data_IF_499775837138
#
_entry.id   IF_499775837138
#
_cell.length_a   1.000
_cell.length_b   1.000
_cell.length_c   1.000
_cell.angle_alpha   90.00
_cell.angle_beta   90.00
_cell.angle_gamma   90.00
#
_symmetry.space_group_name_H-M   'P 1'
#
loop_
_entity.id
_entity.type
_entity.pdbx_description
1 polymer ?
#
# COMPACT_ATOMS: atom_id res chain seq x y z
N UNK A 1 -15.57 0.69 -18.92
CA UNK A 1 -16.00 -0.56 -18.44
C UNK A 1 -14.46 -0.95 -17.78
N UNK A 2 -14.34 -0.65 -16.92
CA UNK A 2 -13.35 -1.35 -16.41
C UNK A 2 -12.74 -2.99 -16.11
N UNK A 3 -11.22 -2.70 -16.92
CA UNK A 3 -11.02 -4.36 -17.18
C UNK A 3 -11.16 -4.78 -15.68
N UNK A 4 -11.05 -6.45 -15.59
CA UNK A 4 -10.65 -7.10 -14.41
C UNK A 4 -9.64 -7.32 -13.95
N UNK A 5 -8.95 -7.49 -14.75
CA UNK A 5 -7.31 -7.52 -13.65
C UNK A 5 -6.57 -6.43 -13.58
N UNK A 6 -7.33 -5.37 -14.17
CA UNK A 6 -6.51 -3.91 -13.65
C UNK A 6 -7.83 -3.63 -12.20
N UNK A 7 -8.46 -3.89 -12.04
CA UNK A 7 -9.07 -4.21 -11.23
C UNK A 7 -8.84 -4.59 -9.75
N UNK A 8 -8.01 -5.89 -10.36
CA UNK A 8 -7.93 -6.51 -9.35
C UNK A 8 -6.24 -6.32 -8.70
N UNK A 9 -5.67 -5.59 -9.73
CA UNK A 9 -4.35 -5.52 -9.21
C UNK A 9 -4.22 -3.78 -8.55
N UNK A 10 -5.50 -3.29 -8.69
CA UNK A 10 -5.10 -1.77 -8.02
C UNK A 10 -6.68 -1.97 -7.01
N UNK A 11 -7.00 -3.03 -6.61
CA UNK A 11 -7.65 -2.79 -5.77
C UNK A 11 -7.81 -1.83 -4.44
N UNK A 12 -6.50 -1.55 -3.92
CA UNK A 12 -6.09 -0.71 -3.44
C UNK A 12 -6.61 0.93 -3.58
N UNK A 13 -6.59 1.16 -4.93
CA UNK A 13 -7.08 2.50 -5.21
C UNK A 13 -8.14 2.50 -5.35
N UNK A 14 -9.01 1.85 -5.21
CA UNK A 14 -10.77 2.09 -5.42
C UNK A 14 -10.88 3.05 -4.53
N UNK A 15 -10.59 3.27 -3.12
CA UNK A 15 -11.11 4.53 -1.89
C UNK A 15 -10.56 5.66 -2.71
N UNK A 16 -9.53 5.91 -4.00
CA UNK A 16 -9.40 7.00 -4.56
C UNK A 16 -10.10 7.44 -5.70
N UNK A 17 -11.30 6.62 -5.60
CA UNK A 17 -12.22 7.06 -6.53
C UNK A 17 -11.68 6.50 -8.28
N UNK A 18 -12.94 6.23 -8.50
CA UNK A 18 -13.03 5.66 -10.24
C UNK A 18 -12.00 6.50 -11.29
N UNK A 19 -11.91 7.98 -11.09
CA UNK A 19 -11.38 9.11 -11.85
C UNK A 19 -9.78 8.39 -11.80
N UNK A 20 -9.12 8.15 -10.33
CA UNK A 20 -7.92 8.25 -10.07
C UNK A 20 -7.63 7.04 -10.86
N UNK A 21 -8.19 5.57 -10.57
CA UNK A 21 -8.02 4.44 -11.52
C UNK A 21 -7.93 4.34 -12.59
N UNK A 22 -8.68 4.65 -13.30
CA UNK A 22 -9.11 4.83 -14.21
C UNK A 22 -7.61 6.03 -15.20
N UNK A 23 -7.14 6.84 -14.71
CA UNK A 23 -5.96 7.72 -14.97
C UNK A 23 -4.50 6.97 -14.63
N UNK A 24 -4.68 5.82 -13.49
CA UNK A 24 -3.36 5.48 -13.46
C UNK A 24 -3.59 4.25 -14.21
N UNK A 25 -4.57 3.15 -14.96
CA UNK A 25 -4.55 2.66 -15.84
C UNK A 25 -4.07 3.07 -17.02
N UNK A 26 -4.56 4.20 -17.43
CA UNK A 26 -4.38 4.59 -19.22
C UNK A 26 -2.70 5.16 -18.84
N UNK A 27 -1.89 5.68 -17.21
CA UNK A 27 -0.66 6.00 -17.44
C UNK A 27 0.44 4.34 -17.33
N UNK A 28 -0.08 3.45 -17.08
CA UNK A 28 0.39 1.91 -17.47
C UNK A 28 0.58 2.23 -18.44
N UNK A 29 -0.69 1.57 -19.13
CA UNK A 29 -1.00 1.15 -20.72
C UNK A 29 -0.41 2.18 -21.62
N UNK A 30 -0.05 3.61 -21.53
CA UNK A 30 0.70 4.55 -21.78
C UNK A 30 2.05 3.95 -21.84
N UNK A 31 2.25 3.35 -21.07
CA UNK A 31 3.97 2.52 -20.28
C UNK A 31 4.21 1.80 -21.17
N UNK A 32 3.40 1.10 -21.93
CA UNK A 32 3.30 -0.42 -21.93
C UNK A 32 3.28 -1.52 -20.77
N UNK A 33 2.74 -1.22 -19.85
CA UNK A 33 2.52 -2.09 -18.77
C UNK A 33 1.80 -2.65 -18.38
N UNK A 34 1.59 -3.85 -18.47
CA UNK A 34 0.23 -4.59 -18.15
C UNK A 34 -0.18 -5.26 -16.82
N UNK A 35 -1.26 -5.52 -16.71
CA UNK A 35 -1.70 -6.16 -15.02
C UNK A 35 -0.82 -7.19 -14.68
N UNK A 36 -0.19 -7.88 -15.22
CA UNK A 36 0.77 -8.70 -15.31
C UNK A 36 2.04 -8.54 -14.85
N UNK A 37 2.23 -7.60 -15.45
CA UNK A 37 4.01 -6.70 -15.47
C UNK A 37 3.70 -5.97 -13.87
N UNK A 38 2.84 -5.34 -13.44
CA UNK A 38 2.85 -4.59 -11.88
C UNK A 38 2.50 -5.64 -11.06
N UNK A 39 1.32 -7.03 -11.06
CA UNK A 39 1.38 -7.59 -10.31
C UNK A 39 2.22 -8.50 -9.16
N UNK A 40 3.49 -8.83 -10.29
CA UNK A 40 4.32 -9.54 -9.30
C UNK A 40 5.09 -8.47 -8.61
N UNK A 41 5.22 -7.05 -8.61
CA UNK A 41 5.83 -6.19 -8.14
C UNK A 41 4.82 -5.32 -6.68
N UNK A 42 3.94 -5.85 -6.94
CA UNK A 42 2.78 -5.23 -5.81
C UNK A 42 3.25 -6.63 -4.71
N UNK A 43 2.90 -7.79 -5.14
CA UNK A 43 3.04 -9.31 -4.35
C UNK A 43 4.91 -9.39 -3.46
N UNK A 44 5.87 -8.80 -4.54
CA UNK A 44 7.10 -8.48 -3.66
C UNK A 44 7.57 -7.05 -3.35
N UNK A 45 6.24 -6.27 -2.77
CA UNK A 45 6.94 -4.61 -2.15
C UNK A 45 7.53 -4.13 -3.16
N UNK A 46 8.35 -4.38 -4.05
CA UNK A 46 9.39 -4.04 -4.58
C UNK A 46 10.98 -4.38 -4.94
N UNK A 47 10.93 -5.40 -4.32
CA UNK A 47 12.36 -6.07 -4.33
C UNK A 47 12.90 -6.20 -5.10
N UNK A 48 12.75 -6.41 -6.00
CA UNK A 48 13.27 -6.93 -7.53
C UNK A 48 13.38 -5.89 -7.97
N UNK A 49 12.73 -4.55 -7.80
CA UNK A 49 13.64 -3.17 -8.90
C UNK A 49 14.72 -2.96 -7.84
N UNK A 50 14.64 -3.15 -6.37
CA UNK A 50 15.22 -2.70 -5.43
C UNK A 50 16.77 -3.15 -5.91
N UNK A 51 16.58 -4.67 -5.77
CA UNK A 51 17.88 -5.32 -6.29
C UNK A 51 18.31 -4.92 -7.59
N UNK A 52 17.85 -4.87 -8.90
CA UNK A 52 18.15 -4.18 -9.79
C UNK A 52 19.04 -3.35 -9.92
N UNK A 53 18.04 -2.16 -9.39
CA UNK A 53 18.68 -0.97 -9.24
C UNK A 53 19.83 -0.27 -8.33
N UNK A 54 20.31 -1.47 -7.58
CA UNK A 54 21.42 -1.96 -6.50
C UNK A 54 22.60 -2.60 -7.33
N UNK A 55 22.16 -3.44 -8.30
CA UNK A 55 23.05 -3.69 -9.23
C UNK A 55 23.88 -3.28 -9.77
N UNK A 56 23.92 -2.03 -10.30
CA UNK A 56 24.78 -1.02 -10.97
C UNK A 56 25.10 -1.24 -12.14
N UNK A 57 24.12 -1.75 -12.82
CA UNK A 57 24.41 -1.76 -14.31
C UNK A 57 23.62 -0.43 -14.86
N UNK A 58 23.96 0.17 -15.72
CA UNK A 58 23.70 1.39 -16.58
C UNK A 58 22.04 1.19 -17.10
N UNK A 59 22.15 -0.02 -17.74
CA UNK A 59 20.68 -0.56 -18.40
C UNK A 59 19.90 -1.24 -17.56
N UNK A 60 19.70 -1.65 -16.26
CA UNK A 60 18.95 -2.31 -15.12
C UNK A 60 17.89 -2.29 -15.40
N UNK A 61 17.08 -0.75 -15.77
CA UNK A 61 15.53 -0.96 -15.52
C UNK A 61 15.17 -1.25 -17.07
N UNK A 62 16.06 -1.82 -18.26
CA UNK A 62 15.33 -2.47 -19.30
C UNK A 62 14.68 -3.40 -19.51
N UNK A 63 14.78 -4.15 -18.84
CA UNK A 63 14.48 -5.69 -18.30
C UNK A 63 13.09 -5.34 -17.54
N UNK A 64 12.56 -4.01 -17.47
CA UNK A 64 11.16 -3.64 -16.95
C UNK A 64 10.67 -2.51 -17.63
N UNK A 65 10.63 -2.54 -18.85
CA UNK A 65 10.46 -1.57 -20.03
C UNK A 65 10.45 -0.57 -19.50
N UNK A 66 12.11 -0.22 -19.20
CA UNK A 66 12.78 1.47 -18.77
C UNK A 66 12.27 2.26 -17.95
N UNK A 67 13.00 3.07 -17.27
CA UNK A 67 13.35 4.08 -16.13
C UNK A 67 11.81 4.51 -16.24
N UNK A 68 10.69 4.71 -16.70
CA UNK A 68 9.30 5.30 -17.30
C UNK A 68 8.52 4.04 -16.29
N UNK A 69 8.86 3.03 -16.86
CA UNK A 69 7.81 1.87 -16.42
C UNK A 69 8.15 1.43 -14.78
N UNK A 70 9.43 1.43 -14.59
CA UNK A 70 10.31 1.54 -13.21
C UNK A 70 9.77 2.73 -12.50
N UNK A 71 9.95 3.88 -12.42
CA UNK A 71 9.09 4.68 -11.95
C UNK A 71 7.47 4.87 -11.63
N UNK A 72 6.95 4.16 -12.63
CA UNK A 72 5.24 3.88 -12.53
C UNK A 72 4.91 3.02 -11.45
N UNK A 73 5.89 1.81 -11.70
CA UNK A 73 5.36 0.15 -10.78
C UNK A 73 6.27 1.04 -9.42
N UNK A 74 7.24 1.74 -9.33
CA UNK A 74 7.29 2.14 -8.09
C UNK A 74 6.92 2.96 -6.83
N UNK A 75 5.87 4.16 -7.70
CA UNK A 75 4.74 4.78 -7.43
C UNK A 75 4.09 3.82 -6.68
N UNK A 76 3.70 2.92 -7.99
CA UNK A 76 2.12 2.17 -7.23
C UNK A 76 2.84 1.24 -5.86
N UNK A 77 3.95 0.68 -6.13
CA UNK A 77 4.77 -0.02 -4.95
C UNK A 77 4.19 0.92 -3.15
N UNK A 78 4.29 2.47 -3.37
CA UNK A 78 4.09 2.95 -2.61
C UNK A 78 3.07 3.48 -2.12
N UNK A 79 2.32 3.32 -3.21
CA UNK A 79 0.60 3.64 -2.84
C UNK A 79 0.30 2.64 -2.09
N UNK A 80 0.78 1.24 -2.18
CA UNK A 80 -0.16 0.06 -1.68
C UNK A 80 0.05 0.06 -0.39
N UNK A 81 1.38 0.34 -0.16
CA UNK A 81 2.28 0.23 0.97
C UNK A 81 1.33 1.52 1.85
N UNK A 82 1.33 2.77 1.37
CA UNK A 82 0.47 3.90 2.63
C UNK A 82 -0.98 3.11 2.62
N UNK A 83 -1.85 2.44 1.49
CA UNK A 83 -2.55 1.72 1.96
C UNK A 83 -2.55 1.11 3.28
N UNK A 84 -1.91 0.26 3.20
CA UNK A 84 -1.59 -1.02 3.96
C UNK A 84 -1.15 -0.32 5.42
N UNK A 85 -0.33 0.97 5.58
CA UNK A 85 -0.49 1.64 7.01
C UNK A 85 -1.45 2.46 7.48
N UNK A 86 -1.96 2.83 6.43
CA UNK A 86 -3.59 3.91 7.03
C UNK A 86 -4.54 2.41 7.30
N UNK A 87 -4.31 1.41 6.82
CA UNK A 87 -5.37 0.08 7.73
C UNK A 87 -4.81 -0.03 8.62
N UNK A 88 -3.77 -0.40 9.06
CA UNK A 88 -2.83 -0.91 9.91
C UNK A 88 -3.21 -0.01 11.21
N UNK A 89 -3.19 1.25 10.87
CA UNK A 89 -3.34 2.60 11.86
C UNK A 89 -4.55 2.82 12.49
N UNK A 90 -5.93 2.55 11.17
CA UNK A 90 -7.02 1.90 11.51
C UNK A 90 -7.19 0.91 12.99
N UNK A 91 -6.69 -0.34 12.55
CA UNK A 91 -6.89 -1.22 13.19
C UNK A 91 -6.18 -0.74 14.58
N UNK A 92 -4.79 -0.06 14.80
CA UNK A 92 -4.17 0.76 15.87
C UNK A 92 -5.33 1.21 16.50
N UNK A 93 -5.85 2.10 16.16
CA UNK A 93 -6.78 2.93 16.66
C UNK A 93 -7.92 2.90 17.68
N UNK A 94 -8.75 1.66 16.84
CA UNK A 94 -9.82 0.77 17.61
C UNK A 94 -8.97 -0.05 19.12
N UNK A 95 -7.69 -0.34 18.87
CA UNK A 95 -7.10 -1.55 19.76
C UNK A 95 -7.04 -0.07 20.74
N UNK A 96 -6.16 0.55 20.56
CA UNK A 96 -6.17 1.60 21.41
C UNK A 96 -7.18 2.41 22.40
N UNK A 97 -8.30 2.50 21.84
CA UNK A 97 -9.75 2.83 22.03
C UNK A 97 -10.20 2.10 22.80
N UNK A 98 -10.37 0.91 22.49
CA UNK A 98 -10.66 -0.16 23.64
C UNK A 98 -9.88 -0.26 24.66
N UNK A 99 -8.62 -0.19 24.40
CA UNK A 99 -7.73 -0.71 25.65
C UNK A 99 -7.75 0.49 26.83
N UNK A 100 -8.27 1.82 25.99
CA UNK A 100 -8.37 2.79 27.24
C UNK A 100 -9.79 2.97 28.18
N UNK A 101 -10.76 1.99 27.72
CA UNK A 101 -11.93 1.43 28.27
C UNK A 101 -11.06 0.68 29.58
N UNK A 102 -10.13 -0.07 29.79
CA UNK A 102 -9.89 -1.02 30.58
C UNK A 102 -8.46 -0.62 31.59
N UNK A 103 -7.68 0.57 30.99
CA UNK A 103 -6.33 0.85 31.32
C UNK A 103 -6.09 2.32 31.02
N UNK A 104 -5.42 2.59 32.01
CA UNK A 104 -4.75 4.13 31.73
C UNK A 104 -3.83 4.32 30.66
N UNK A 105 -4.04 5.54 30.09
CA UNK A 105 -3.54 6.09 29.09
C UNK A 105 -1.58 5.81 28.84
N UNK A 106 -1.56 5.78 30.14
CA UNK A 106 0.52 5.39 30.77
C UNK A 106 0.39 4.34 30.64
N UNK A 107 -0.25 2.88 30.77
CA UNK A 107 -0.11 1.60 31.03
C UNK A 107 0.06 1.43 29.62
N UNK A 108 -1.32 1.43 28.68
CA UNK A 108 -1.51 1.88 27.11
C UNK A 108 0.03 1.87 26.73
N UNK A 109 0.15 3.57 26.96
CA UNK A 109 1.82 3.45 26.28
C UNK A 109 3.02 2.69 26.20
N UNK A 110 3.17 2.51 27.67
CA UNK A 110 4.15 1.44 28.13
C UNK A 110 3.99 0.11 27.59
N UNK A 111 3.33 -0.60 26.98
CA UNK A 111 2.92 -1.96 26.30
C UNK A 111 2.87 -1.70 25.16
N UNK A 112 2.52 -0.37 24.61
CA UNK A 112 2.85 0.18 23.56
C UNK A 112 3.97 0.33 22.28
N UNK A 113 4.82 0.68 23.53
CA UNK A 113 6.16 1.13 23.33
C UNK A 113 5.98 3.27 22.23
N UNK A 114 5.13 3.37 22.50
CA UNK A 114 4.90 4.93 22.50
C UNK A 114 4.48 5.53 22.95
N UNK A 115 4.93 7.26 22.82
CA UNK A 115 4.83 8.14 24.16
C UNK A 115 3.92 8.13 24.29
N UNK A 116 3.61 8.71 25.47
CA UNK A 116 2.04 9.09 26.67
C UNK A 116 1.24 10.10 25.17
N UNK A 117 1.98 10.77 25.25
CA UNK A 117 1.56 12.01 24.70
C UNK A 117 0.57 11.85 23.45
N UNK A 118 1.13 10.51 22.73
CA UNK A 118 0.55 9.93 21.36
C UNK A 118 -0.61 9.22 21.56
N UNK A 119 -0.67 8.55 22.46
CA UNK A 119 -2.11 7.89 22.80
C UNK A 119 -3.39 8.33 22.87
N UNK A 120 -3.53 9.25 23.23
CA UNK A 120 -5.00 9.60 22.74
C UNK A 120 -5.01 10.26 20.97
N UNK A 121 -4.03 10.62 20.46
CA UNK A 121 -4.01 11.25 19.49
C UNK A 121 -3.51 10.22 18.20
N UNK A 122 -3.74 8.57 18.74
CA UNK A 122 -3.63 7.50 17.84
C UNK A 122 -5.07 6.37 18.32
N UNK A 123 -5.67 6.66 19.18
CA UNK A 123 -6.92 6.41 19.45
C UNK A 123 -8.16 7.02 18.45
N UNK A 124 -8.04 6.34 17.34
CA UNK A 124 -8.82 7.13 16.31
C UNK A 124 -10.11 6.03 16.03
N UNK A 125 -10.83 5.97 16.77
CA UNK A 125 -12.53 4.87 16.24
C UNK A 125 -12.44 5.11 14.86
N UNK A 126 -12.04 4.53 13.81
CA UNK A 126 -12.94 4.56 12.31
C UNK A 126 -12.40 3.09 11.99
N UNK A 127 -12.24 2.45 11.77
CA UNK A 127 -12.25 1.70 10.41
C UNK A 127 -13.26 1.82 9.34
N UNK A 128 -12.09 2.27 8.45
CA UNK A 128 -12.78 3.03 6.56
C UNK A 128 -13.11 1.84 6.35
N UNK A 129 -14.58 0.52 5.96
CA UNK A 129 -14.66 -0.62 5.31
C UNK A 129 -13.99 -0.49 3.97
N UNK A 130 -13.93 0.74 3.37
CA UNK A 130 -13.39 0.67 1.89
C UNK A 130 -11.81 -0.02 1.55
N UNK A 131 -11.15 -0.02 2.95
CA UNK A 131 -9.82 -1.07 2.93
C UNK A 131 -9.89 -1.81 2.55
N UNK A 132 -8.66 -2.69 1.60
CA UNK A 132 -8.23 -4.24 0.96
C UNK A 132 -8.92 -5.09 2.05
N UNK A 133 -9.67 -5.92 2.21
CA UNK A 133 -10.71 -7.07 2.59
C UNK A 133 -9.21 -7.87 3.11
N UNK A 134 -8.29 -8.18 1.90
CA UNK A 134 -7.41 -9.25 1.89
C UNK A 134 -5.80 -8.56 1.25
N UNK A 135 -4.59 -8.69 1.95
CA UNK A 135 -3.33 -8.37 1.39
C UNK A 135 -3.23 -9.33 0.82
N UNK A 136 -2.71 -8.23 -1.12
CA UNK A 136 -2.54 -9.09 -1.94
C UNK A 136 -1.63 -10.39 -1.95
N UNK A 137 -1.27 -10.68 -0.32
CA UNK A 137 0.04 -11.78 -0.02
C UNK A 137 -1.32 -13.04 0.09
N UNK A 138 -2.28 -12.71 0.86
CA UNK A 138 -2.95 -13.69 1.32
C UNK A 138 -3.86 -14.78 0.45
N UNK A 139 -3.11 -15.10 -0.04
CA UNK A 139 -3.69 -16.61 -1.02
C UNK A 139 -2.83 -16.84 -2.26
N UNK A 140 -1.16 -16.88 -1.82
CA UNK A 140 -0.26 -17.82 -2.57
C UNK A 140 -0.61 -19.07 -2.17
#
# INVERSE_FOLDING_TARGET
MNDPEWMRVLAHRVRDGELVVRETIARFEAAGVTPGDLAPHLADGGDRLYAAAAAGDDEWADAFGGLRSVALIAAEVGALMSHLVARAASIRGLSIDGLLDEYSAVTVAEALGVARQKVYGLAKPHVDPDYLERSPWSGS
#
